data_IF_465811233136
#
_entry.id   IF_465811233136
#
_cell.length_a   1.000
_cell.length_b   1.000
_cell.length_c   1.000
_cell.angle_alpha   90.00
_cell.angle_beta   90.00
_cell.angle_gamma   90.00
#
_symmetry.space_group_name_H-M   'P 1'
#
loop_
_entity.id
_entity.type
_entity.pdbx_description
1 polymer ?
#
# COMPACT_ATOMS: atom_id res chain seq x y z
N UNK A 1 -11.03 3.09 0.09
CA UNK A 1 -10.29 2.60 -1.16
C UNK A 1 -11.17 2.93 -2.22
N UNK A 2 -10.51 3.45 -3.51
CA UNK A 2 -11.48 3.66 -3.94
C UNK A 2 -12.19 2.37 -4.86
N UNK A 3 -13.77 2.52 -5.09
CA UNK A 3 -14.45 2.00 -5.78
C UNK A 3 -13.94 0.97 -7.40
N UNK A 4 -12.81 1.87 -7.95
CA UNK A 4 -12.19 1.21 -9.39
C UNK A 4 -11.30 0.38 -8.71
N UNK A 5 -10.45 0.68 -7.77
CA UNK A 5 -9.26 -0.19 -7.05
C UNK A 5 -9.82 -1.49 -6.66
N UNK A 6 -10.70 -1.27 -5.92
CA UNK A 6 -11.49 -2.85 -5.23
C UNK A 6 -12.40 -3.97 -6.44
N UNK A 7 -12.85 -3.23 -7.46
CA UNK A 7 -13.04 -3.35 -8.52
C UNK A 7 -12.24 -4.67 -9.70
N UNK A 8 -10.90 -3.85 -9.62
CA UNK A 8 -9.52 -4.20 -10.36
C UNK A 8 -8.95 -5.60 -9.64
N UNK A 9 -9.04 -4.93 -7.62
CA UNK A 9 -8.26 -6.42 -7.42
C UNK A 9 -9.43 -7.91 -7.44
N UNK A 10 -10.72 -7.65 -7.49
CA UNK A 10 -11.29 -9.14 -7.43
C UNK A 10 -11.74 -9.39 -8.88
N UNK A 11 -11.08 -8.95 -9.87
CA UNK A 11 -10.82 -9.24 -11.33
C UNK A 11 -9.84 -9.64 -11.80
N UNK A 12 -8.81 -11.02 -11.15
CA UNK A 12 -8.16 -11.03 -12.32
C UNK A 12 -8.13 -11.80 -13.37
N UNK A 13 -7.34 -11.55 -14.41
CA UNK A 13 -7.53 -12.86 -15.28
C UNK A 13 -8.57 -12.31 -16.15
N UNK A 14 -9.49 -11.39 -15.62
CA UNK A 14 -10.67 -10.65 -16.60
C UNK A 14 -10.53 -9.42 -17.57
N UNK A 15 -10.85 -9.75 -18.82
CA UNK A 15 -10.37 -8.47 -19.50
C UNK A 15 -11.59 -7.59 -18.91
N UNK A 16 -10.93 -5.86 -18.80
CA UNK A 16 -11.95 -4.86 -18.08
C UNK A 16 -11.82 -3.67 -19.04
N UNK A 17 -13.11 -3.40 -19.54
CA UNK A 17 -13.10 -1.91 -20.00
C UNK A 17 -12.88 -0.67 -19.20
N UNK A 18 -11.97 0.43 -19.32
CA UNK A 18 -11.49 1.26 -18.57
C UNK A 18 -11.87 2.59 -19.20
N UNK A 19 -12.79 3.44 -18.57
CA UNK A 19 -13.27 4.68 -19.11
C UNK A 19 -11.55 5.87 -18.32
N UNK A 20 -10.98 6.28 -19.00
CA UNK A 20 -9.81 7.65 -18.19
C UNK A 20 -10.08 8.71 -18.94
N UNK A 21 -10.84 9.60 -18.02
CA UNK A 21 -10.45 10.86 -18.73
C UNK A 21 -9.15 11.82 -18.21
N UNK A 22 -8.44 12.58 -19.65
CA UNK A 22 -7.48 13.22 -19.26
C UNK A 22 -7.72 14.71 -19.88
N UNK A 23 -7.98 15.89 -18.95
CA UNK A 23 -8.44 16.65 -19.19
C UNK A 23 -9.34 16.70 -19.88
N UNK A 24 -10.20 17.07 -21.15
CA UNK A 24 -11.28 17.19 -21.72
C UNK A 24 -11.56 15.82 -22.94
N UNK A 25 -10.57 15.21 -22.61
CA UNK A 25 -10.88 14.24 -23.65
C UNK A 25 -10.75 12.78 -22.84
N UNK A 26 -12.05 11.52 -23.41
CA UNK A 26 -12.27 10.93 -22.57
C UNK A 26 -11.46 9.59 -23.85
N UNK A 27 -10.96 8.64 -22.78
CA UNK A 27 -10.21 7.51 -23.49
C UNK A 27 -11.09 5.95 -23.40
N UNK A 28 -11.14 4.86 -23.96
CA UNK A 28 -11.62 3.75 -23.41
C UNK A 28 -10.34 3.05 -23.49
N UNK A 29 -9.62 1.97 -22.78
CA UNK A 29 -9.01 0.68 -22.80
C UNK A 29 -9.27 -0.32 -22.20
N UNK A 30 -8.78 -1.13 -22.72
CA UNK A 30 -9.35 -2.94 -22.49
C UNK A 30 -7.88 -3.20 -21.72
N UNK A 31 -7.80 -3.55 -20.81
CA UNK A 31 -6.74 -4.11 -19.72
C UNK A 31 -7.45 -5.54 -18.76
N UNK A 32 -6.12 -6.50 -18.73
CA UNK A 32 -6.31 -7.68 -18.55
C UNK A 32 -5.32 -7.24 -16.69
N UNK A 33 -6.28 -7.56 -15.84
CA UNK A 33 -5.36 -7.18 -14.50
C UNK A 33 -4.57 -8.58 -14.37
N UNK A 34 -3.57 -7.99 -13.56
CA UNK A 34 -2.39 -9.79 -13.70
C UNK A 34 -2.63 -10.02 -12.06
N UNK A 35 -2.67 -11.03 -11.84
CA UNK A 35 -2.99 -11.96 -10.21
C UNK A 35 -1.40 -11.47 -9.59
N UNK A 36 -1.70 -10.51 -8.59
CA UNK A 36 -0.09 -11.21 -7.68
C UNK A 36 -0.22 -12.04 -6.69
N UNK A 37 0.52 -12.90 -6.82
CA UNK A 37 0.50 -14.13 -5.74
C UNK A 37 1.15 -13.97 -4.29
N UNK A 38 1.35 -13.06 -4.30
CA UNK A 38 2.06 -12.80 -2.47
C UNK A 38 0.42 -11.73 -2.46
N UNK A 39 0.08 -11.13 -3.14
CA UNK A 39 -1.29 -10.31 -2.41
C UNK A 39 -2.91 -10.70 -2.96
N UNK A 40 -2.80 -11.71 -3.81
CA UNK A 40 -3.94 -12.69 -4.29
C UNK A 40 -5.03 -11.57 -4.56
N UNK A 41 -4.45 -10.78 -5.84
CA UNK A 41 -5.14 -9.44 -5.95
C UNK A 41 -5.06 -9.34 -7.74
N UNK A 42 -5.79 -9.01 -8.30
CA UNK A 42 -5.94 -8.43 -9.23
C UNK A 42 -5.16 -7.04 -9.57
N UNK A 43 -3.78 -6.71 -10.50
CA UNK A 43 -3.00 -5.51 -10.64
C UNK A 43 -3.27 -4.98 -11.89
N UNK A 44 -2.71 -4.08 -12.47
CA UNK A 44 -2.85 -3.46 -13.93
C UNK A 44 -1.49 -2.48 -13.58
N UNK A 45 -1.13 -2.13 -12.36
CA UNK A 45 0.22 -1.56 -12.34
C UNK A 45 0.15 0.14 -12.16
N UNK A 46 -1.21 0.43 -11.72
CA UNK A 46 -1.33 2.58 -11.62
C UNK A 46 -1.57 2.30 -10.32
N UNK A 47 -1.17 3.56 -9.71
CA UNK A 47 -1.40 3.71 -8.25
C UNK A 47 -2.42 5.19 -8.17
N UNK A 48 -3.42 5.54 -7.56
CA UNK A 48 -3.99 6.56 -6.94
C UNK A 48 -2.76 7.78 -6.58
N UNK A 49 -3.09 9.02 -7.04
CA UNK A 49 -2.44 9.91 -6.79
C UNK A 49 -2.72 10.33 -5.04
N UNK A 50 -1.82 10.36 -4.28
CA UNK A 50 -2.09 11.03 -2.64
C UNK A 50 -3.01 12.35 -3.06
N UNK A 51 -4.41 11.92 -2.05
CA UNK A 51 -4.70 13.15 -2.24
C UNK A 51 -4.38 13.89 -0.54
N UNK A 52 -3.39 15.07 -0.81
CA UNK A 52 -2.92 16.01 0.50
C UNK A 52 -4.22 16.66 1.26
N UNK A 53 -4.70 16.65 2.21
CA UNK A 53 -5.21 17.34 2.86
C UNK A 53 -4.71 18.53 3.67
N UNK A 54 -4.60 20.06 3.47
CA UNK A 54 -4.22 21.02 4.58
C UNK A 54 -4.91 20.95 5.45
N UNK A 55 -3.65 20.79 6.66
CA UNK A 55 -4.11 20.55 8.09
C UNK A 55 -3.84 22.12 8.64
N UNK A 56 -4.72 22.11 9.81
CA UNK A 56 -4.15 23.95 10.50
C UNK A 56 -3.09 23.48 11.43
N UNK A 57 -2.02 24.30 12.13
CA UNK A 57 -1.02 24.55 12.98
C UNK A 57 -1.45 22.93 14.28
N UNK A 58 -2.05 23.28 14.72
CA UNK A 58 -2.70 22.89 16.08
C UNK A 58 -2.91 20.96 15.36
N UNK A 59 -3.54 20.84 14.35
CA UNK A 59 -4.06 19.71 13.98
C UNK A 59 -2.70 19.22 13.53
N UNK A 60 -1.43 19.73 12.91
CA UNK A 60 -0.61 19.41 12.18
C UNK A 60 0.36 18.60 13.55
N UNK A 61 0.27 19.45 14.67
CA UNK A 61 1.15 18.93 16.18
C UNK A 61 0.28 17.66 16.36
N UNK A 62 -1.13 17.86 16.85
CA UNK A 62 -1.35 16.20 17.03
C UNK A 62 -1.41 15.23 16.30
N UNK A 63 -1.51 14.89 14.57
CA UNK A 63 -1.18 14.13 13.83
C UNK A 63 0.52 13.93 14.04
N UNK A 64 1.80 14.29 14.17
CA UNK A 64 2.88 14.23 14.79
C UNK A 64 2.56 13.37 16.06
N UNK A 65 2.31 13.53 16.98
CA UNK A 65 1.96 12.67 18.42
C UNK A 65 1.41 11.62 17.86
N UNK A 66 -0.06 11.85 16.91
CA UNK A 66 -0.55 10.19 16.83
C UNK A 66 0.59 9.76 15.79
N UNK A 67 1.39 10.30 14.91
CA UNK A 67 2.18 9.45 14.23
C UNK A 67 3.51 8.86 15.01
N UNK A 68 3.91 9.51 15.83
CA UNK A 68 4.82 9.31 16.61
C UNK A 68 4.99 7.94 17.86
N UNK A 69 3.54 7.91 18.64
CA UNK A 69 3.07 7.05 18.68
C UNK A 69 2.54 5.82 18.25
N UNK A 70 1.83 5.93 17.18
CA UNK A 70 1.86 4.75 16.30
C UNK A 70 3.28 3.86 15.75
N UNK A 71 4.13 4.79 15.41
CA UNK A 71 5.42 4.36 15.49
C UNK A 71 5.84 3.31 16.35
N UNK A 72 5.80 4.46 17.87
CA UNK A 72 6.64 3.83 18.99
C UNK A 72 6.02 2.33 19.02
N UNK A 73 4.36 2.13 19.28
CA UNK A 73 3.75 1.07 19.51
C UNK A 73 3.63 -0.02 18.77
N UNK A 74 4.40 0.44 16.74
CA UNK A 74 4.76 -1.06 15.74
C UNK A 74 5.97 -1.32 16.41
N UNK A 75 7.52 -0.37 17.17
CA UNK A 75 8.02 -0.76 17.30
C UNK A 75 8.01 -1.85 18.43
N UNK A 76 7.14 -1.49 19.57
CA UNK A 76 7.35 -2.59 20.72
C UNK A 76 6.18 -3.70 20.01
N UNK A 77 5.39 -3.95 19.22
CA UNK A 77 4.75 -5.09 18.64
C UNK A 77 5.53 -5.94 17.43
N UNK A 78 6.75 -4.85 17.10
CA UNK A 78 7.79 -5.49 16.31
C UNK A 78 8.82 -6.29 17.52
N UNK A 79 9.22 -5.76 18.55
CA UNK A 79 10.19 -6.21 19.64
C UNK A 79 9.36 -7.60 19.91
N UNK A 80 7.85 -7.66 20.27
CA UNK A 80 7.38 -8.58 21.31
C UNK A 80 7.34 -9.54 20.16
N UNK A 81 6.76 -9.49 19.04
CA UNK A 81 6.82 -10.50 18.01
C UNK A 81 8.77 -11.29 17.73
N UNK A 82 9.63 -10.76 17.84
CA UNK A 82 10.87 -10.94 17.63
C UNK A 82 10.97 -12.06 18.82
N UNK A 83 10.75 -11.53 20.22
CA UNK A 83 10.71 -12.69 21.53
C UNK A 83 9.66 -13.46 21.36
N UNK A 84 9.00 -13.47 20.66
CA UNK A 84 7.66 -14.72 20.70
C UNK A 84 8.14 -15.53 19.52
N UNK A 85 9.45 -15.41 18.51
CA UNK A 85 9.71 -16.37 17.58
C UNK A 85 8.75 -16.09 16.43
N UNK A 86 8.00 -14.92 16.34
CA UNK A 86 6.45 -14.90 15.34
C UNK A 86 7.44 -14.16 14.05
N UNK A 87 8.25 -13.05 14.30
CA UNK A 87 9.20 -12.84 13.34
C UNK A 87 10.50 -13.08 13.29
N UNK A 88 11.53 -13.58 12.15
CA UNK A 88 13.23 -14.01 12.31
C UNK A 88 13.50 -13.07 12.01
N UNK A 89 15.06 -12.83 12.67
CA UNK A 89 16.26 -11.31 12.86
C UNK A 89 16.61 -11.53 11.15
N UNK A 90 16.03 -12.11 10.71
CA UNK A 90 16.23 -12.41 8.71
C UNK A 90 15.07 -12.00 8.43
N UNK A 91 13.69 -11.72 8.52
CA UNK A 91 12.93 -10.85 8.03
C UNK A 91 13.42 -9.18 8.38
N UNK A 92 13.40 -8.97 9.51
CA UNK A 92 14.11 -7.63 9.77
C UNK A 92 15.59 -7.24 8.82
N UNK A 93 15.58 -8.06 8.54
CA UNK A 93 17.49 -7.31 8.13
C UNK A 93 17.05 -7.06 6.79
N UNK A 94 16.11 -7.04 5.81
CA UNK A 94 15.96 -6.92 4.35
C UNK A 94 17.05 -6.93 3.68
N UNK A 95 17.50 -6.16 2.73
CA UNK A 95 18.65 -6.49 1.73
C UNK A 95 20.32 -6.01 2.59
N UNK A 96 20.21 -5.47 3.70
CA UNK A 96 21.19 -5.62 4.42
C UNK A 96 21.81 -7.07 4.55
N UNK A 97 20.82 -7.75 5.34
CA UNK A 97 20.82 -9.00 6.07
C UNK A 97 21.83 -10.25 4.91
N UNK A 98 21.05 -10.11 3.95
CA UNK A 98 21.19 -10.64 2.38
C UNK A 98 22.70 -10.93 2.61
N UNK A 99 23.86 -9.87 2.38
CA UNK A 99 24.72 -9.68 1.58
C UNK A 99 26.45 -10.17 3.64
N UNK A 100 25.08 -10.10 4.59
CA UNK A 100 26.22 -10.57 5.67
C UNK A 100 26.43 -12.32 5.62
N UNK A 101 26.44 -13.01 4.60
CA UNK A 101 27.13 -14.55 4.35
C UNK A 101 28.76 -14.65 4.80
#
# INVERSE_FOLDING_TARGET
>A
MDKSIEYIHKNPDKPLKLEVARGAKVSFYQVKPILDKNLKVGLIGFSPRPNYIKVNPFSAIYYGFQQTFSMISLMFVILGKLFSGGISVKDLAGPVGAVAK
#
